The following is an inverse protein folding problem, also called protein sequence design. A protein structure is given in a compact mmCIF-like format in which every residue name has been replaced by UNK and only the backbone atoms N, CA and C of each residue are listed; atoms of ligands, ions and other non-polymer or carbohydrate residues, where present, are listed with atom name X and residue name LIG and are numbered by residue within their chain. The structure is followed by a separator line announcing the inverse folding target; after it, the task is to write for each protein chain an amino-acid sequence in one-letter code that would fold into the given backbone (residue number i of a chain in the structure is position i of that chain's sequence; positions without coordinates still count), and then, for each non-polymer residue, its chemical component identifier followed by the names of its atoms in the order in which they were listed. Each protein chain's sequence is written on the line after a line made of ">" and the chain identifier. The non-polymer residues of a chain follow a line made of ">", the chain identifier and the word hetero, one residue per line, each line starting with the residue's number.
data_IF_530209203240
#
_entry.id   IF_530209203240
#
_cell.length_a   1.000
_cell.length_b   1.000
_cell.length_c   1.000
_cell.angle_alpha   90.00
_cell.angle_beta   90.00
_cell.angle_gamma   90.00
#
_symmetry.space_group_name_H-M   'P 1'
#
loop_
_entity.id
_entity.type
_entity.pdbx_description
1 polymer ?
#
# COMPACT_ATOMS: atom_id res chain seq x y z
N UNK A 1 -23.61 4.85 6.06
CA UNK A 1 -21.82 5.31 5.65
C UNK A 1 -21.03 4.39 5.40
N UNK A 2 -21.09 3.87 3.78
CA UNK A 2 -20.67 2.50 3.24
C UNK A 2 -19.26 2.45 3.81
N UNK A 3 -18.89 0.99 3.84
CA UNK A 3 -17.67 0.43 4.42
C UNK A 3 -17.00 0.27 2.91
N UNK A 4 -17.03 0.31 2.09
CA UNK A 4 -17.14 -0.06 0.77
C UNK A 4 -15.58 1.43 -0.01
N UNK A 5 -15.37 2.15 0.74
CA UNK A 5 -14.46 3.48 0.21
C UNK A 5 -13.00 2.93 0.79
N UNK A 6 -12.83 1.94 0.77
CA UNK A 6 -11.54 1.79 1.60
C UNK A 6 -9.82 1.90 0.79
N UNK A 7 -9.74 2.29 -0.02
CA UNK A 7 -8.68 3.50 -0.35
C UNK A 7 -9.05 3.55 -1.93
N UNK A 8 -8.93 5.62 -2.02
CA UNK A 8 -8.89 6.02 -2.52
C UNK A 8 -7.68 6.64 -3.82
N UNK A 9 -7.69 6.76 -4.76
CA UNK A 9 -6.32 7.75 -5.13
C UNK A 9 -7.24 9.29 -5.39
N UNK A 10 -6.21 10.31 -5.85
CA UNK A 10 -6.48 11.65 -6.14
C UNK A 10 -5.65 11.34 -7.99
N UNK A 11 -6.13 11.36 -8.76
CA UNK A 11 -5.13 11.18 -10.13
C UNK A 11 -5.45 12.57 -11.12
N UNK A 12 -4.23 13.45 -11.50
CA UNK A 12 -4.48 14.65 -12.15
C UNK A 12 -4.19 13.60 -13.63
N UNK A 13 -4.87 14.62 -14.32
CA UNK A 13 -4.74 14.05 -15.78
C UNK A 13 -4.10 15.34 -16.67
N UNK A 14 -3.45 14.99 -17.53
CA UNK A 14 -3.01 15.71 -18.33
C UNK A 14 -3.78 16.53 -18.85
N UNK A 15 -3.64 18.28 -18.78
CA UNK A 15 -4.50 19.24 -19.22
C UNK A 15 -5.36 19.56 -18.69
N UNK A 16 -5.70 18.84 -17.45
CA UNK A 16 -6.55 19.13 -16.51
C UNK A 16 -6.12 20.01 -15.16
N UNK A 17 -6.94 20.88 -14.81
CA UNK A 17 -6.39 22.16 -13.29
C UNK A 17 -6.61 20.89 -12.24
N UNK A 18 -7.60 20.38 -12.75
CA UNK A 18 -7.94 19.62 -11.15
C UNK A 18 -8.17 17.79 -11.28
N UNK A 19 -7.61 17.59 -9.82
CA UNK A 19 -7.44 16.00 -9.72
C UNK A 19 -8.80 15.44 -9.23
N UNK A 20 -8.89 14.54 -10.03
CA UNK A 20 -9.83 13.40 -9.43
C UNK A 20 -9.84 12.49 -8.97
N UNK A 21 -11.16 12.07 -8.04
CA UNK A 21 -10.98 11.34 -7.03
C UNK A 21 -11.50 10.11 -7.62
N UNK A 22 -10.52 8.92 -7.28
CA UNK A 22 -11.07 7.48 -7.88
C UNK A 22 -10.78 6.67 -6.93
N UNK A 23 -11.75 5.63 -7.40
CA UNK A 23 -11.82 4.01 -6.85
C UNK A 23 -10.42 3.49 -6.88
N UNK A 24 -9.77 3.39 -6.36
CA UNK A 24 -8.30 2.07 -6.31
C UNK A 24 -8.32 0.61 -6.84
N UNK A 25 -9.68 0.75 -7.06
CA UNK A 25 -10.15 -0.61 -8.92
C UNK A 25 -10.16 -0.14 -9.92
N UNK A 26 -10.58 1.02 -9.63
CA UNK A 26 -10.45 1.61 -10.68
C UNK A 26 -9.06 1.75 -11.70
N UNK A 27 -8.24 2.74 -11.05
CA UNK A 27 -7.00 3.30 -11.13
C UNK A 27 -5.84 1.97 -11.05
N UNK A 28 -6.22 1.12 -10.45
CA UNK A 28 -5.32 -0.14 -10.83
C UNK A 28 -5.60 -0.68 -12.67
N UNK A 29 -7.06 -0.66 -12.97
CA UNK A 29 -7.24 -0.50 -14.34
C UNK A 29 -6.81 0.53 -15.29
N UNK A 30 -7.11 1.63 -15.11
CA UNK A 30 -6.80 2.95 -15.90
C UNK A 30 -5.41 3.02 -15.98
N UNK A 31 -4.47 3.23 -15.28
CA UNK A 31 -3.01 3.86 -14.97
C UNK A 31 -2.25 2.67 -13.93
N UNK A 32 -2.10 1.61 -14.32
CA UNK A 32 -1.50 0.58 -13.58
C UNK A 32 0.05 0.95 -13.21
N UNK A 33 1.05 1.16 -14.21
CA UNK A 33 2.06 1.25 -13.84
C UNK A 33 2.38 2.94 -13.27
N UNK A 34 1.42 3.85 -13.09
CA UNK A 34 1.49 5.02 -12.17
C UNK A 34 1.03 4.64 -10.90
N UNK A 35 0.47 3.56 -10.38
CA UNK A 35 -0.36 3.46 -9.18
C UNK A 35 0.80 2.66 -8.32
N UNK A 36 1.79 1.52 -9.62
CA UNK A 36 2.58 1.00 -9.16
C UNK A 36 3.84 1.67 -7.99
N UNK A 37 4.16 2.46 -9.51
CA UNK A 37 5.14 3.86 -9.09
C UNK A 37 4.70 4.31 -7.74
N UNK A 38 3.61 4.78 -7.64
CA UNK A 38 3.54 5.60 -6.65
C UNK A 38 3.35 4.61 -5.59
N UNK A 39 3.09 3.93 -5.30
CA UNK A 39 3.57 2.63 -4.41
C UNK A 39 4.57 2.27 -3.84
N UNK A 40 6.24 2.35 -4.80
CA UNK A 40 7.28 1.92 -4.82
C UNK A 40 7.89 3.26 -4.14
N UNK A 41 7.48 4.61 -4.48
CA UNK A 41 7.79 5.72 -3.75
C UNK A 41 7.82 6.00 -2.44
N UNK A 42 6.54 5.65 -2.00
CA UNK A 42 5.80 5.95 -0.72
C UNK A 42 6.18 4.44 -0.16
N UNK A 43 7.09 3.23 -0.21
CA UNK A 43 6.72 1.94 0.47
C UNK A 43 7.66 2.33 1.41
N UNK A 44 6.95 2.02 2.67
CA UNK A 44 7.95 2.13 3.97
C UNK A 44 8.05 0.83 4.90
N UNK A 45 8.84 0.14 5.53
CA UNK A 45 9.21 -0.80 6.01
C UNK A 45 8.72 -0.78 7.18
N UNK A 46 7.73 -0.35 7.98
CA UNK A 46 8.03 -0.68 9.66
C UNK A 46 8.04 -2.15 10.40
N UNK A 47 9.17 -1.85 10.93
CA UNK A 47 9.85 -2.79 12.09
C UNK A 47 9.19 -2.50 13.08
N UNK A 48 7.75 -3.54 13.36
CA UNK A 48 7.24 -3.31 14.56
C UNK A 48 8.01 -3.97 15.27
N UNK A 49 8.59 -3.30 16.26
CA UNK A 49 9.93 -3.77 17.72
C UNK A 49 9.09 -4.51 18.27
N UNK A 50 9.40 -6.44 18.14
CA UNK A 50 8.61 -7.29 18.90
C UNK A 50 9.33 -6.92 20.14
N UNK A 51 10.33 -6.06 20.41
CA UNK A 51 10.61 -5.76 22.04
C UNK A 51 9.79 -5.47 22.57
N UNK A 52 8.78 -6.62 23.26
CA UNK A 52 8.06 -7.11 24.31
C UNK A 52 7.12 -8.02 23.88
N UNK A 53 8.02 -9.49 24.39
CA UNK A 53 7.08 -10.73 24.08
C UNK A 53 8.21 -11.20 24.91
N UNK A 54 7.87 -12.21 25.94
CA UNK A 54 9.03 -12.98 26.25
C UNK A 54 8.94 -14.12 25.56
N UNK A 55 10.43 -14.75 25.97
CA UNK A 55 10.75 -15.83 24.87
C UNK A 55 10.14 -17.11 25.26
N UNK A 56 8.93 -17.75 25.12
CA UNK A 56 8.32 -19.00 24.98
C UNK A 56 7.45 -19.19 23.72
N UNK A 57 6.92 -18.62 22.34
CA UNK A 57 6.88 -18.71 21.59
C UNK A 57 7.88 -18.81 19.87
N UNK A 58 8.69 -19.30 19.95
CA UNK A 58 9.65 -19.26 18.42
C UNK A 58 8.84 -20.41 17.65
N UNK A 59 7.73 -20.69 17.51
CA UNK A 59 7.29 -21.38 16.32
C UNK A 59 7.64 -20.86 14.99
N UNK A 60 8.71 -21.35 14.45
CA UNK A 60 8.48 -20.85 12.52
C UNK A 60 8.53 -19.29 12.12
N UNK A 61 9.68 -18.80 12.38
CA UNK A 61 9.72 -17.33 11.47
C UNK A 61 10.28 -18.27 10.18
N UNK A 62 9.22 -17.41 9.83
CA UNK A 62 9.90 -17.03 7.53
C UNK A 62 11.30 -16.45 7.12
N UNK A 63 12.07 -16.25 8.37
CA UNK A 63 12.75 -15.26 8.15
C UNK A 63 14.49 -15.76 6.83
N UNK A 64 13.47 -16.73 6.47
CA UNK A 64 14.97 -17.43 5.59
C UNK A 64 14.53 -16.95 3.92
N UNK A 65 13.52 -16.64 3.60
CA UNK A 65 13.09 -16.45 1.89
C UNK A 65 13.51 -14.95 1.69
N UNK A 66 14.48 -14.54 1.91
CA UNK A 66 14.92 -13.68 1.18
C UNK A 66 15.90 -13.19 1.91
N UNK A 67 16.82 -13.83 1.63
CA UNK A 67 18.58 -13.88 1.82
C UNK A 67 19.27 -14.24 0.51
#
# INVERSE_FOLDING_TARGET
>A
MDHRMLCSFLLLRRGADEADLVHAKEANKRCPQVVIRFYEERLTWHTTNYEEEPESARTGNLQTFFN
#
